data_IF_305700787145
#
_entry.id   IF_305700787145
#
_cell.length_a   1.000
_cell.length_b   1.000
_cell.length_c   1.000
_cell.angle_alpha   90.00
_cell.angle_beta   90.00
_cell.angle_gamma   90.00
#
_symmetry.space_group_name_H-M   'P 1'
#
loop_
_entity.id
_entity.type
_entity.pdbx_description
1 polymer ?
#
# COMPACT_ATOMS: atom_id res chain seq x y z
N UNK A 1 14.54 6.49 7.48
CA UNK A 1 14.28 5.44 8.48
C UNK A 1 14.14 3.86 8.03
N UNK A 2 14.32 2.83 8.67
CA UNK A 2 14.27 1.42 8.51
C UNK A 2 13.18 0.90 9.47
N UNK A 3 12.72 0.05 8.55
CA UNK A 3 11.99 -0.97 8.96
C UNK A 3 12.13 -2.42 8.95
N UNK A 4 11.14 -3.16 9.40
CA UNK A 4 11.42 -5.26 9.40
C UNK A 4 10.06 -5.31 9.10
N UNK A 5 9.68 -5.99 8.03
CA UNK A 5 8.39 -6.83 7.42
C UNK A 5 8.48 -8.26 7.06
N UNK A 6 8.21 -8.93 7.96
CA UNK A 6 7.66 -10.44 7.57
C UNK A 6 7.25 -10.85 7.21
N UNK A 7 6.47 -11.72 6.24
CA UNK A 7 5.59 -12.39 5.50
C UNK A 7 4.99 -13.32 6.44
N UNK A 8 3.70 -13.12 6.90
CA UNK A 8 3.57 -13.36 8.61
C UNK A 8 2.07 -13.48 8.76
N UNK A 9 0.99 -14.20 9.52
CA UNK A 9 -0.12 -13.74 9.75
C UNK A 9 -0.67 -12.39 10.13
N UNK A 10 -0.08 -11.82 10.88
CA UNK A 10 0.00 -10.52 10.87
C UNK A 10 0.44 -9.47 10.12
N UNK A 11 0.42 -9.62 8.86
CA UNK A 11 0.82 -8.67 8.18
C UNK A 11 0.01 -8.11 8.24
N UNK A 12 -1.22 -7.43 8.23
CA UNK A 12 -1.88 -6.43 8.30
C UNK A 12 -1.62 -5.41 9.80
N UNK A 13 -1.36 -5.64 10.55
CA UNK A 13 -1.08 -5.30 11.42
C UNK A 13 0.50 -4.30 11.48
N UNK A 14 1.54 -5.42 10.82
CA UNK A 14 3.06 -4.93 10.76
C UNK A 14 2.72 -3.69 9.42
N UNK A 15 2.11 -3.98 8.87
CA UNK A 15 1.93 -3.03 7.67
C UNK A 15 0.94 -1.57 8.22
N UNK A 16 0.09 -1.65 9.09
CA UNK A 16 -0.17 -0.54 9.79
C UNK A 16 0.65 0.16 10.79
N UNK A 17 1.48 0.05 11.47
CA UNK A 17 2.56 0.55 11.97
C UNK A 17 3.76 1.33 10.97
N UNK A 18 4.08 0.60 10.00
CA UNK A 18 4.69 1.33 9.17
C UNK A 18 3.95 2.38 8.63
N UNK A 19 2.92 2.54 7.47
CA UNK A 19 2.18 3.13 7.47
C UNK A 19 1.84 4.69 8.47
N UNK A 20 1.32 4.25 9.68
CA UNK A 20 1.73 5.47 11.04
C UNK A 20 2.74 5.91 11.26
N UNK A 21 3.83 5.36 10.80
CA UNK A 21 5.29 5.60 10.94
C UNK A 21 5.83 6.64 9.83
N UNK A 22 5.01 6.36 8.33
CA UNK A 22 5.78 6.89 7.59
C UNK A 22 4.84 7.92 6.30
N UNK A 23 3.38 7.92 7.43
CA UNK A 23 2.56 8.91 6.78
C UNK A 23 1.85 10.02 7.78
N UNK A 24 1.20 10.58 7.11
CA UNK A 24 0.31 11.67 8.50
C UNK A 24 -1.12 11.78 8.51
N UNK A 25 -1.53 11.53 9.29
CA UNK A 25 -3.40 11.46 9.94
C UNK A 25 -3.63 12.71 9.19
N UNK A 26 -4.69 12.11 8.12
CA UNK A 26 -6.08 13.42 7.65
C UNK A 26 -7.12 13.75 8.83
N UNK A 27 -7.65 14.56 8.67
CA UNK A 27 -8.55 15.12 9.31
C UNK A 27 -10.13 14.69 8.39
N UNK A 28 -9.52 13.61 7.47
CA UNK A 28 -10.78 13.68 6.35
C UNK A 28 -11.39 12.40 6.79
N UNK A 29 -12.68 12.10 7.39
CA UNK A 29 -13.24 10.77 7.76
C UNK A 29 -13.54 9.71 6.70
N UNK A 30 -13.38 9.08 6.58
CA UNK A 30 -13.36 7.80 5.48
C UNK A 30 -14.97 6.96 5.61
N UNK A 31 -15.37 6.44 4.61
CA UNK A 31 -16.73 5.58 4.19
C UNK A 31 -16.80 4.72 6.01
N UNK A 32 -15.96 4.20 6.08
CA UNK A 32 -15.35 3.39 7.54
C UNK A 32 -15.90 4.13 8.88
N UNK A 33 -15.73 5.40 8.71
CA UNK A 33 -15.87 6.07 10.01
C UNK A 33 -14.14 6.22 10.64
N UNK A 34 -12.95 5.93 9.84
CA UNK A 34 -11.58 6.31 10.29
C UNK A 34 -10.96 7.24 9.63
N UNK A 35 -10.55 7.53 9.94
CA UNK A 35 -9.61 8.91 9.24
C UNK A 35 -8.41 8.72 8.23
N UNK A 36 -8.63 9.16 7.45
CA UNK A 36 -7.23 8.76 5.86
C UNK A 36 -6.44 9.48 6.02
N UNK A 37 -5.27 8.73 5.74
CA UNK A 37 -3.93 9.27 5.67
C UNK A 37 -3.55 9.62 4.52
N UNK A 38 -2.50 10.55 4.72
CA UNK A 38 -1.55 11.03 3.57
C UNK A 38 -0.01 11.21 4.02
N UNK A 39 0.54 10.78 2.19
CA UNK A 39 2.12 10.53 2.12
C UNK A 39 2.21 11.97 3.19
N UNK A 40 3.73 11.70 3.11
CA UNK A 40 4.63 13.23 3.38
C UNK A 40 4.71 13.83 2.42
N UNK A 41 4.90 15.40 3.05
CA UNK A 41 6.07 16.17 1.47
C UNK A 41 7.54 15.84 1.87
N UNK A 42 7.95 16.17 0.53
CA UNK A 42 9.59 16.34 0.51
C UNK A 42 9.65 14.85 -0.45
N UNK A 43 11.38 14.85 -0.59
CA UNK A 43 12.21 14.17 -1.33
C UNK A 43 12.49 12.48 0.14
N UNK A 44 12.02 12.78 1.16
CA UNK A 44 12.44 11.78 1.73
C UNK A 44 12.11 10.05 1.41
N UNK A 45 12.82 9.49 1.68
CA UNK A 45 12.67 7.81 1.94
C UNK A 45 12.98 6.85 2.72
N UNK A 46 11.95 6.10 3.09
CA UNK A 46 11.90 5.22 3.64
C UNK A 46 12.77 3.78 3.22
N UNK A 47 13.13 2.89 4.22
CA UNK A 47 13.36 0.93 4.31
C UNK A 47 12.37 0.32 4.50
N UNK A 48 12.28 -0.52 4.07
CA UNK A 48 11.00 -1.60 4.39
C UNK A 48 12.61 -3.05 3.96
N UNK A 49 12.85 -3.96 5.18
CA UNK A 49 13.64 -4.75 5.20
C UNK A 49 12.80 -6.19 4.94
N UNK A 50 12.33 -6.68 4.16
CA UNK A 50 10.90 -7.36 3.84
C UNK A 50 11.52 -9.34 3.83
N UNK A 51 11.32 -9.84 4.83
CA UNK A 51 11.59 -11.09 5.23
C UNK A 51 10.96 -12.00 4.71
N UNK A 52 11.31 -12.95 4.23
CA UNK A 52 10.32 -14.74 3.89
C UNK A 52 9.74 -15.20 5.36
N UNK A 53 8.24 -15.91 5.76
CA UNK A 53 8.36 -16.49 6.70
C UNK A 53 9.11 -17.63 7.39
N UNK A 54 10.45 -17.95 6.44
CA UNK A 54 11.35 -18.85 7.22
C UNK A 54 12.50 -18.80 6.33
N UNK A 55 13.89 -18.69 7.49
CA UNK A 55 14.91 -18.93 7.66
C UNK A 55 16.25 -18.56 6.51
N UNK A 56 15.60 -17.59 5.22
CA UNK A 56 16.07 -16.44 4.17
C UNK A 56 16.67 -15.26 4.32
N UNK A 57 17.44 -15.20 3.77
CA UNK A 57 17.58 -13.83 3.92
C UNK A 57 16.83 -13.03 3.15
N UNK A 58 16.41 -11.69 3.88
CA UNK A 58 15.29 -10.47 3.31
C UNK A 58 16.06 -9.52 2.75
N UNK A 59 15.09 -8.86 1.70
CA UNK A 59 14.78 -7.74 0.56
C UNK A 59 14.78 -7.20 0.97
N UNK A 60 15.37 -5.72 0.26
CA UNK A 60 15.78 -4.29 1.09
C UNK A 60 15.22 -4.01 -0.07
N UNK A 61 13.86 -3.18 0.01
CA UNK A 61 13.09 -2.42 -0.43
C UNK A 61 13.21 -0.57 0.27
N UNK A 62 13.04 -0.24 -1.16
CA UNK A 62 13.10 1.72 -0.64
C UNK A 62 11.83 2.43 -1.50
N UNK A 63 11.55 3.02 -0.61
CA UNK A 63 9.99 3.66 -0.94
C UNK A 63 10.18 5.00 -0.86
N UNK A 64 9.46 6.16 -1.19
CA UNK A 64 9.65 7.47 -1.11
C UNK A 64 8.56 7.88 -0.26
N UNK A 65 8.26 8.67 0.19
CA UNK A 65 7.67 9.07 1.29
C UNK A 65 6.82 10.12 0.80
N UNK A 66 6.51 10.38 -0.32
CA UNK A 66 5.70 11.44 -0.98
C UNK A 66 4.55 10.62 -2.16
N UNK A 67 5.00 9.50 -2.05
CA UNK A 67 3.60 8.69 -2.97
C UNK A 67 4.02 7.37 -2.97
N UNK A 68 4.65 6.78 -1.86
CA UNK A 68 5.06 5.19 -1.42
C UNK A 68 5.41 4.67 -2.96
N UNK A 69 6.09 5.37 -3.51
CA UNK A 69 6.52 4.67 -4.91
C UNK A 69 7.67 3.93 -4.64
N UNK A 70 8.21 2.80 -4.80
CA UNK A 70 8.80 1.43 -4.78
C UNK A 70 9.91 2.32 -5.61
N UNK A 71 11.34 2.86 -5.28
CA UNK A 71 12.21 2.99 -6.02
C UNK A 71 13.81 2.32 -6.61
N UNK A 72 13.67 1.58 -5.24
CA UNK A 72 14.99 0.50 -5.46
C UNK A 72 15.17 -0.66 -4.61
N UNK A 73 15.27 -2.11 -5.08
CA UNK A 73 15.37 -3.61 -4.54
C UNK A 73 16.79 -3.99 -4.67
N UNK A 74 17.04 -4.49 -3.46
CA UNK A 74 18.39 -4.80 -3.15
C UNK A 74 19.70 -4.04 -3.80
N UNK A 75 19.26 -2.80 -3.42
CA UNK A 75 20.15 -1.58 -3.76
C UNK A 75 20.56 -1.59 -5.33
N UNK A 76 19.29 -1.98 -6.06
CA UNK A 76 19.29 -1.50 -7.40
C UNK A 76 18.31 -1.31 -8.29
N UNK A 77 18.24 0.18 -8.62
CA UNK A 77 16.88 0.69 -9.42
C UNK A 77 15.93 -0.24 -9.40
N UNK A 78 14.57 0.74 -9.35
CA UNK A 78 13.03 -0.39 -10.10
C UNK A 78 12.93 0.49 -10.86
N UNK A 79 12.04 0.33 -12.25
CA UNK A 79 11.98 0.68 -12.97
C UNK A 79 10.22 0.19 -13.07
N UNK A 80 9.03 1.44 -12.30
CA UNK A 80 8.13 0.93 -12.78
C UNK A 80 7.14 1.02 -14.14
N UNK A 81 7.76 -0.21 -14.69
CA UNK A 81 7.98 0.00 -16.42
C UNK A 81 6.83 -0.87 -17.19
N UNK A 82 6.96 -2.38 -16.56
CA UNK A 82 6.25 -3.75 -17.47
C UNK A 82 6.39 -4.77 -16.72
N UNK A 83 5.36 -4.70 -15.83
CA UNK A 83 5.02 -5.54 -14.79
C UNK A 83 3.66 -6.16 -15.30
N UNK A 84 3.98 -6.98 -16.36
CA UNK A 84 2.80 -8.57 -16.94
C UNK A 84 2.53 -9.22 -16.32
N UNK A 85 2.39 -9.14 -14.77
CA UNK A 85 1.78 -10.23 -13.80
C UNK A 85 0.47 -10.62 -15.04
N UNK A 86 0.53 -11.77 -15.37
CA UNK A 86 -0.37 -12.31 -15.57
C UNK A 86 -0.68 -12.99 -13.93
N UNK A 87 -2.28 -12.35 -13.88
CA UNK A 87 -2.92 -12.62 -12.74
C UNK A 87 -3.16 -14.11 -12.59
N UNK A 88 -3.26 -15.17 -13.64
CA UNK A 88 -3.41 -16.44 -12.94
C UNK A 88 -2.46 -16.87 -13.15
N UNK A 89 -1.20 -16.74 -12.58
CA UNK A 89 0.06 -17.24 -12.20
C UNK A 89 0.64 -16.92 -10.77
N UNK A 90 -0.31 -16.00 -10.18
CA UNK A 90 -0.10 -15.48 -9.12
C UNK A 90 -1.18 -16.28 -7.84
N UNK A 91 -0.48 -17.27 -7.06
CA UNK A 91 -0.71 -18.26 -6.31
C UNK A 91 -0.39 -18.26 -4.84
N UNK A 92 -0.82 -18.17 -3.67
CA UNK A 92 -0.03 -18.29 -2.93
C UNK A 92 -0.05 -19.52 -2.70
N UNK A 93 1.45 -19.86 -2.41
CA UNK A 93 2.98 -19.49 -1.92
C UNK A 93 3.66 -18.42 -2.63
N UNK A 94 3.22 -17.68 -3.72
CA UNK A 94 3.81 -16.74 -4.34
C UNK A 94 4.66 -15.88 -4.31
N UNK A 95 4.54 -14.59 -2.40
CA UNK A 95 5.08 -14.35 -2.20
C UNK A 95 5.96 -14.35 -1.63
N UNK A 96 6.08 -15.25 -0.85
CA UNK A 96 7.60 -16.14 -0.24
C UNK A 96 8.11 -16.66 -1.46
N UNK A 97 7.49 -17.39 -2.34
CA UNK A 97 8.37 -17.77 -3.63
C UNK A 97 9.25 -17.09 -4.22
N UNK A 98 8.45 -15.49 -4.22
CA UNK A 98 8.91 -14.73 -5.15
C UNK A 98 10.29 -14.14 -4.74
N UNK A 99 10.34 -13.90 -3.15
CA UNK A 99 11.65 -13.40 -2.26
C UNK A 99 12.46 -14.62 -2.46
N UNK A 100 12.34 -15.92 -2.20
CA UNK A 100 13.28 -16.89 -2.38
C UNK A 100 13.67 -16.68 -4.03
N UNK A 101 13.11 -16.65 -4.88
CA UNK A 101 13.68 -16.75 -6.24
C UNK A 101 14.16 -15.24 -6.57
N UNK A 102 14.06 -14.18 -6.00
CA UNK A 102 14.20 -13.45 -6.51
C UNK A 102 16.29 -13.01 -6.31
N UNK A 103 16.65 -13.97 -6.12
CA UNK A 103 18.18 -13.57 -5.71
C UNK A 103 18.53 -14.60 -6.89
N UNK A 104 18.24 -15.54 -7.39
CA UNK A 104 17.98 -16.26 -9.19
C UNK A 104 17.60 -16.05 -9.91
N UNK A 105 16.33 -15.18 -9.65
CA UNK A 105 15.27 -15.01 -10.75
C UNK A 105 16.18 -13.86 -11.93
N UNK A 106 16.35 -13.88 -12.98
CA UNK A 106 16.86 -13.30 -14.49
C UNK A 106 15.98 -12.89 -15.17
N UNK A 107 16.40 -11.62 -16.12
CA UNK A 107 15.07 -11.26 -16.81
C UNK A 107 13.42 -11.36 -16.56
N UNK A 108 12.34 -11.26 -17.35
CA UNK A 108 10.90 -11.48 -17.05
C UNK A 108 10.64 -12.18 -15.70
N UNK A 109 11.02 -13.31 -15.38
CA UNK A 109 11.04 -13.86 -14.30
C UNK A 109 11.26 -12.71 -12.76
N UNK A 110 12.49 -12.17 -13.11
CA UNK A 110 12.66 -11.22 -12.15
C UNK A 110 12.01 -9.94 -11.82
N UNK A 111 11.53 -9.41 -13.03
CA UNK A 111 10.50 -8.49 -13.01
C UNK A 111 9.20 -8.65 -12.22
N UNK A 112 8.90 -10.12 -12.48
CA UNK A 112 7.30 -10.59 -11.82
C UNK A 112 7.52 -10.74 -10.40
N UNK A 113 8.80 -11.44 -9.91
CA UNK A 113 8.96 -11.45 -8.68
C UNK A 113 8.59 -10.12 -8.28
N UNK A 114 9.53 -8.88 -8.61
CA UNK A 114 10.03 -7.80 -8.25
C UNK A 114 8.59 -7.22 -8.13
N UNK A 115 7.72 -7.37 -9.44
CA UNK A 115 6.45 -6.68 -9.34
C UNK A 115 5.58 -6.89 -7.93
N UNK A 116 5.07 -8.48 -8.28
CA UNK A 116 4.65 -9.14 -7.05
C UNK A 116 4.63 -8.47 -5.24
N UNK A 117 5.95 -8.50 -5.23
CA UNK A 117 6.57 -8.08 -3.93
C UNK A 117 6.25 -6.35 -3.98
N UNK A 118 6.45 -5.42 -5.43
CA UNK A 118 5.85 -4.06 -4.75
C UNK A 118 3.97 -4.05 -4.82
N UNK A 119 3.56 -4.76 -5.36
CA UNK A 119 1.89 -4.97 -5.43
C UNK A 119 1.84 -5.16 -3.95
N UNK A 120 2.06 -6.50 -3.14
CA UNK A 120 1.78 -6.72 -2.03
C UNK A 120 2.28 -5.53 -0.91
N UNK A 121 3.25 -5.02 -0.84
CA UNK A 121 4.20 -4.32 0.01
C UNK A 121 3.22 -2.36 -0.10
N UNK A 122 3.64 -1.90 -1.27
CA UNK A 122 3.49 -0.99 -1.62
C UNK A 122 1.36 -0.72 -1.70
N UNK A 123 0.38 -1.99 -2.29
CA UNK A 123 -0.51 -2.06 -2.20
C UNK A 123 -0.60 -2.05 -0.70
N UNK A 124 -0.43 -2.69 0.04
CA UNK A 124 -0.89 -2.48 1.58
C UNK A 124 -0.55 -1.81 2.28
N UNK A 125 0.41 -1.15 2.22
CA UNK A 125 0.57 0.59 2.57
C UNK A 125 -0.35 1.42 2.14
N UNK A 126 -0.92 1.45 1.07
CA UNK A 126 -2.48 2.38 0.45
C UNK A 126 -3.33 1.74 1.45
N UNK A 127 -3.57 0.55 0.97
CA UNK A 127 -5.19 -0.04 1.77
C UNK A 127 -5.06 -0.96 3.00
N UNK A 128 -6.09 -0.95 3.51
CA UNK A 128 -6.31 -1.70 5.02
C UNK A 128 -7.20 -2.99 4.12
N UNK A 129 -8.05 -2.64 3.22
CA UNK A 129 -8.24 -3.77 2.53
C UNK A 129 -7.38 -4.88 1.86
N UNK A 130 -6.34 -4.42 1.24
CA UNK A 130 -5.22 -4.94 0.67
C UNK A 130 -4.37 -6.07 1.29
N UNK A 131 -4.11 -5.17 2.80
CA UNK A 131 -3.39 -5.62 4.01
C UNK A 131 -4.08 -6.58 4.68
N UNK A 132 -5.21 -6.66 4.43
CA UNK A 132 -6.20 -7.46 5.44
C UNK A 132 -6.41 -9.18 4.43
N UNK A 133 -6.47 -8.56 3.03
CA UNK A 133 -6.58 -9.95 1.74
C UNK A 133 -5.36 -10.36 2.13
N UNK A 134 -3.59 -9.64 2.15
CA UNK A 134 -2.59 -10.54 2.07
C UNK A 134 -2.50 -11.28 3.36
N UNK A 135 -3.01 -10.85 4.59
CA UNK A 135 -2.94 -11.48 5.97
C UNK A 135 -3.77 -12.30 6.34
N UNK A 136 -4.98 -12.71 5.91
CA UNK A 136 -6.31 -13.75 5.46
C UNK A 136 -4.80 -14.73 4.36
N UNK A 137 -4.40 -14.79 3.27
CA UNK A 137 -4.21 -15.68 2.32
C UNK A 137 -2.54 -16.11 3.13
N UNK A 138 -2.25 -15.26 3.89
CA UNK A 138 -0.59 -16.15 4.55
C UNK A 138 -1.36 -16.85 5.65
N UNK A 139 -2.32 -16.38 6.33
CA UNK A 139 -2.91 -17.28 7.21
C UNK A 139 -3.52 -19.03 6.96
N UNK A 140 -4.13 -18.87 5.20
CA UNK A 140 -4.70 -19.72 5.16
C UNK A 140 -3.06 -20.82 4.55
N UNK A 141 -2.67 -20.12 4.40
CA UNK A 141 -0.97 -20.98 3.71
C UNK A 141 -0.58 -21.32 5.17
N UNK A 142 -0.38 -20.49 5.93
CA UNK A 142 0.46 -21.34 6.93
C UNK A 142 -0.57 -22.21 8.07
N UNK A 143 -1.72 -21.74 8.24
CA UNK A 143 -2.97 -22.97 9.00
C UNK A 143 -3.26 -24.13 8.18
N UNK A 144 -3.74 -24.35 7.04
CA UNK A 144 -3.62 -25.43 5.90
C UNK A 144 -5.59 -25.36 6.07
N UNK A 145 -5.73 -24.14 6.04
CA UNK A 145 -7.71 -23.77 6.93
C UNK A 145 -8.30 -24.89 5.07
N UNK A 146 -8.71 -25.84 5.00
CA UNK A 146 -9.81 -26.44 4.31
C UNK A 146 -10.60 -25.60 3.91
N UNK A 147 -10.59 -25.82 2.72
CA UNK A 147 -12.54 -25.08 1.52
C UNK A 147 -11.70 -23.19 1.25
N UNK A 148 -10.36 -22.70 2.37
CA UNK A 148 -10.01 -21.18 1.87
C UNK A 148 -9.14 -21.37 0.30
N UNK A 149 -9.86 -20.08 -0.61
CA UNK A 149 -8.40 -20.02 -1.78
C UNK A 149 -7.48 -19.67 -0.92
N UNK A 150 -6.28 -20.08 -1.73
CA UNK A 150 -5.16 -19.61 -1.23
C UNK A 150 -4.44 -18.48 -2.17
N UNK A 151 -5.56 -18.24 -3.22
CA UNK A 151 -5.04 -17.78 -4.66
C UNK A 151 -5.15 -16.10 -4.28
N UNK A 152 -4.03 -15.55 -4.22
CA UNK A 152 -3.60 -13.91 -4.27
C UNK A 152 -4.57 -13.34 -5.41
N UNK A 153 -5.64 -12.50 -5.83
CA UNK A 153 -6.05 -11.67 -6.84
C UNK A 153 -5.75 -11.10 -7.51
N UNK A 154 -4.78 -11.08 -8.02
CA UNK A 154 -3.29 -9.95 -8.41
C UNK A 154 -4.05 -9.22 -9.53
N UNK A 155 -5.10 -9.62 -10.30
CA UNK A 155 -5.83 -8.79 -11.08
C UNK A 155 -6.69 -7.60 -10.56
N UNK A 156 -7.34 -8.10 -9.41
CA UNK A 156 -8.01 -7.00 -8.16
C UNK A 156 -6.73 -6.26 -7.79
N UNK A 157 -5.66 -6.22 -7.08
CA UNK A 157 -4.48 -6.18 -6.51
C UNK A 157 -4.00 -4.73 -7.86
N UNK A 158 -4.16 -5.34 -9.26
CA UNK A 158 -3.44 -4.81 -10.28
C UNK A 158 -4.01 -3.13 -10.26
N UNK A 159 -5.54 -3.51 -10.49
CA UNK A 159 -6.52 -2.32 -10.90
C UNK A 159 -6.26 -1.58 -9.39
N UNK A 160 -6.70 -1.83 -8.08
CA UNK A 160 -6.31 -1.28 -7.33
C UNK A 160 -5.49 -0.42 -7.18
N UNK A 161 -4.23 -0.93 -7.58
CA UNK A 161 -2.75 -0.10 -7.70
C UNK A 161 -3.22 0.93 -8.58
N UNK A 162 -3.41 0.45 -9.88
CA UNK A 162 -3.47 1.90 -11.14
C UNK A 162 -4.98 2.67 -10.64
N UNK A 163 -5.57 2.23 -10.21
CA UNK A 163 -6.83 3.38 -9.69
C UNK A 163 -6.44 4.13 -8.06
N UNK A 164 -5.46 3.52 -7.76
CA UNK A 164 -5.03 4.42 -6.64
C UNK A 164 -4.75 6.20 -6.75
N UNK A 165 -3.77 6.55 -7.67
CA UNK A 165 -3.40 7.98 -8.53
C UNK A 165 -4.81 8.56 -8.25
N UNK A 166 -5.85 8.39 -9.36
CA UNK A 166 -7.17 8.91 -10.19
C UNK A 166 -8.30 8.90 -8.62
N UNK A 167 -8.06 7.70 -8.03
CA UNK A 167 -8.97 7.58 -6.59
C UNK A 167 -8.60 9.37 -5.55
N UNK A 168 -7.56 9.03 -5.31
CA UNK A 168 -7.01 9.59 -4.65
C UNK A 168 -7.25 11.25 -5.29
N UNK A 169 -7.26 11.90 -6.06
CA UNK A 169 -7.36 13.12 -6.58
C UNK A 169 -9.01 13.68 -6.87
N UNK A 170 -9.73 12.42 -6.85
CA UNK A 170 -11.31 12.43 -7.17
C UNK A 170 -11.64 12.66 -5.54
N UNK A 171 -10.85 11.73 -4.40
CA UNK A 171 -11.22 12.18 -3.13
C UNK A 171 -10.75 13.76 -2.81
N UNK A 172 -9.99 14.16 -3.17
CA UNK A 172 -9.46 15.75 -2.57
C UNK A 172 -10.25 16.68 -3.45
N UNK A 173 -10.86 16.09 -4.96
CA UNK A 173 -12.04 16.79 -5.24
C UNK A 173 -13.47 17.07 -4.38
N UNK A 174 -13.92 16.01 -3.95
CA UNK A 174 -14.70 15.80 -3.38
C UNK A 174 -14.84 16.98 -2.12
N UNK A 175 -14.03 16.98 -1.60
CA UNK A 175 -13.86 18.04 -0.42
C UNK A 175 -13.88 19.25 -0.24
N UNK A 176 -14.06 20.32 0.70
CA UNK A 176 -14.52 21.46 0.75
C UNK A 176 -12.79 21.95 0.32
N UNK A 177 -12.16 23.52 -0.27
CA UNK A 177 -10.61 23.69 0.07
C UNK A 177 -10.08 23.87 0.69
N UNK A 178 -10.88 24.29 1.89
CA UNK A 178 -10.70 24.65 3.92
C UNK A 178 -10.23 23.01 4.24
N UNK A 179 -10.70 21.50 3.80
CA UNK A 179 -10.68 20.74 4.26
C UNK A 179 -9.03 20.22 3.59
N UNK A 180 -9.28 20.11 1.80
CA UNK A 180 -7.88 20.08 1.12
C UNK A 180 -6.72 21.19 1.75
N UNK A 181 -6.84 21.89 2.34
CA UNK A 181 -5.57 22.99 3.21
C UNK A 181 -5.28 22.60 4.47
N UNK A 182 -6.34 21.48 4.97
CA UNK A 182 -5.85 21.69 6.84
C UNK A 182 -5.57 19.95 6.30
N UNK A 183 -5.87 19.34 5.22
CA UNK A 183 -5.50 17.71 5.33
C UNK A 183 -3.76 17.85 4.88
N UNK A 184 -3.19 18.94 3.93
CA UNK A 184 -2.18 18.32 3.47
C UNK A 184 -1.08 19.34 4.97
N UNK A 185 -1.59 19.61 5.63
CA UNK A 185 -0.77 20.40 6.08
C UNK A 185 -0.29 18.75 7.17
N UNK A 186 0.94 19.14 7.70
CA UNK A 186 1.91 18.54 8.93
C UNK A 186 0.95 18.55 10.25
N UNK A 187 0.95 17.83 10.89
CA UNK A 187 0.06 18.17 12.29
C UNK A 187 0.42 19.30 13.49
N UNK A 188 2.42 19.51 13.33
CA UNK A 188 2.78 20.48 13.62
C UNK A 188 2.38 22.14 13.18
N UNK A 189 2.32 21.90 12.06
CA UNK A 189 1.81 23.35 11.17
C UNK A 189 0.40 23.52 11.48
N UNK A 190 -0.78 22.61 11.93
CA UNK A 190 -1.98 22.92 12.20
C UNK A 190 -2.22 23.96 13.88
N UNK A 191 -3.05 24.80 13.64
CA UNK A 191 -3.75 25.50 14.50
C UNK A 191 -4.46 24.90 15.61
N UNK A 192 -4.51 25.26 16.57
CA UNK A 192 -5.63 24.19 17.54
C UNK A 192 -7.01 24.45 17.20
N UNK A 193 -7.80 25.46 16.08
CA UNK A 193 -8.96 25.27 15.57
C UNK A 193 -8.90 24.14 14.25
N UNK A 194 -7.47 24.31 13.65
CA UNK A 194 -7.90 23.55 12.65
C UNK A 194 -7.53 22.17 13.33
N UNK A 195 -6.80 21.81 14.06
CA UNK A 195 -6.49 20.10 14.94
C UNK A 195 -8.06 19.84 15.32
N UNK A 196 -8.99 20.42 15.61
CA UNK A 196 -10.95 19.72 15.37
C UNK A 196 -11.30 20.49 14.43
N UNK A 197 -11.01 20.14 12.89
CA UNK A 197 -11.80 20.45 12.18
C UNK A 197 -11.73 18.79 11.51
N UNK A 198 -12.76 18.26 11.26
CA UNK A 198 -13.08 17.19 10.37
C UNK A 198 -14.28 17.11 9.77
N UNK A 199 -13.69 16.70 8.17
CA UNK A 199 -14.84 16.71 7.06
C UNK A 199 -14.92 14.89 7.04
N UNK A 200 -15.82 14.87 6.51
CA UNK A 200 -16.19 13.21 5.47
C UNK A 200 -16.57 13.75 4.23
N UNK A 201 -15.64 12.81 3.31
CA UNK A 201 -15.34 12.56 2.50
C UNK A 201 -16.62 12.11 1.85
N UNK A 202 -17.84 12.74 1.11
CA UNK A 202 -19.39 12.20 0.63
C UNK A 202 -18.05 11.40 -0.79
N UNK A 203 -18.70 10.06 -0.59
CA UNK A 203 -18.44 9.09 -1.79
C UNK A 203 -19.37 9.09 -2.65
N UNK A 204 -20.36 9.87 -2.74
CA UNK A 204 -21.55 10.47 -4.04
C UNK A 204 -20.80 11.35 -5.06
N UNK A 205 -19.67 12.31 -4.41
CA UNK A 205 -18.91 13.25 -4.75
C UNK A 205 -17.54 12.84 -5.67
N UNK A 206 -17.38 11.48 -5.59
CA UNK A 206 -15.97 10.96 -5.91
C UNK A 206 -17.01 10.33 -7.27
N UNK A 207 -16.14 10.20 -7.99
CA UNK A 207 -16.37 9.89 -9.35
C UNK A 207 -16.69 8.49 -9.54
N UNK A 208 -17.71 7.85 -9.74
CA UNK A 208 -18.50 6.72 -10.11
C UNK A 208 -17.54 5.30 -10.01
N UNK A 209 -16.86 5.36 -10.85
CA UNK A 209 -15.92 4.06 -11.20
C UNK A 209 -14.90 4.19 -10.29
N UNK A 210 -14.16 5.07 -9.32
CA UNK A 210 -13.49 5.02 -8.34
C UNK A 210 -13.97 4.84 -6.67
N UNK A 211 -15.33 4.85 -6.89
CA UNK A 211 -15.99 4.65 -5.52
C UNK A 211 -15.50 3.42 -4.69
N UNK A 212 -15.36 2.30 -5.36
CA UNK A 212 -14.90 1.22 -4.70
C UNK A 212 -13.23 1.60 -3.86
N UNK A 213 -12.48 2.00 -5.13
CA UNK A 213 -11.43 2.27 -4.91
C UNK A 213 -11.13 3.42 -3.00
N UNK A 214 -11.94 4.25 -3.64
CA UNK A 214 -12.20 5.21 -2.30
C UNK A 214 -12.40 4.64 -1.40
N UNK A 215 -13.21 3.84 -0.99
CA UNK A 215 -13.46 2.98 0.38
C UNK A 215 -12.32 2.42 0.88
N UNK A 216 -11.58 1.63 -0.22
CA UNK A 216 -10.63 0.61 0.45
C UNK A 216 -8.87 1.25 0.37
N UNK A 217 -8.84 2.59 0.48
CA UNK A 217 -7.78 3.21 0.54
C UNK A 217 -7.64 4.13 1.81
N UNK A 218 -6.45 3.95 2.28
CA UNK A 218 -6.14 4.41 3.50
C UNK A 218 -5.22 5.58 3.60
N UNK A 219 -4.67 5.58 2.53
CA UNK A 219 -3.87 6.67 2.46
C UNK A 219 -3.89 7.32 1.11
N UNK A 220 -3.32 8.48 1.06
CA UNK A 220 -4.01 9.44 -0.23
C UNK A 220 -2.55 10.01 -0.52
N UNK A 221 -2.76 9.76 -2.08
CA UNK A 221 -1.31 10.42 -2.65
C UNK A 221 -1.71 11.95 -2.56
N UNK A 222 -0.42 12.59 -2.33
CA UNK A 222 -0.63 14.30 -2.09
C UNK A 222 -1.01 14.92 -3.78
N UNK A 223 -1.38 15.77 -3.83
CA UNK A 223 -1.79 16.32 -5.19
C UNK A 223 -0.53 17.43 -5.47
N UNK A 224 -0.22 17.24 -6.79
CA UNK A 224 0.52 17.33 -7.79
C UNK A 224 0.50 19.13 -7.65
#
# INVERSE_FOLDING_TARGET
MMFTLRVAPDWAEQIRKIREAVTEETHLIRADHRFYRVCRAGDASFQIHLLPSAGARGVALRLRESDLELTHIDGGPFEPGAARLDPRRLQAPALDEALLALPRATGQARVEAQSLIVLCVAGSLRSDALAAKVGQLLRVVTTGLPGASAQLPAGELLQEARAWGPACESIFNAITSTARGIALKRRSELTPLQRHFSERVELAKVEPGLQASARSITVLKRPK
#
